data_IF_682387393244
#
_entry.id   IF_682387393244
#
_cell.length_a   1.000
_cell.length_b   1.000
_cell.length_c   1.000
_cell.angle_alpha   90.00
_cell.angle_beta   90.00
_cell.angle_gamma   90.00
#
_symmetry.space_group_name_H-M   'P 1'
#
loop_
_entity.id
_entity.type
_entity.pdbx_description
1 polymer ?
#
# COMPACT_ATOMS: atom_id res chain seq x y z
N UNK A 1 -8.34 -41.78 -10.12
CA UNK A 1 -6.85 -42.24 -10.23
C UNK A 1 -6.09 -41.27 -10.17
N UNK A 2 -4.97 -41.85 -8.84
CA UNK A 2 -4.02 -41.58 -8.21
C UNK A 2 -3.35 -41.06 -9.44
N UNK A 3 -2.31 -39.90 -9.62
CA UNK A 3 -1.03 -39.59 -8.57
C UNK A 3 0.75 -39.37 -8.90
N UNK A 4 1.19 -38.73 -9.27
CA UNK A 4 2.18 -38.82 -8.46
C UNK A 4 2.86 -37.45 -9.07
N UNK A 5 3.15 -36.40 -8.60
CA UNK A 5 4.77 -35.40 -7.94
C UNK A 5 4.48 -34.78 -6.68
N UNK A 6 4.86 -35.34 -5.72
CA UNK A 6 5.39 -34.37 -4.28
C UNK A 6 3.71 -34.64 -3.42
N UNK A 7 4.48 -35.09 -2.55
CA UNK A 7 3.79 -35.13 -1.01
C UNK A 7 4.23 -33.71 -0.64
N UNK A 8 3.21 -32.55 -0.79
CA UNK A 8 4.08 -31.17 0.15
C UNK A 8 2.28 -31.48 0.60
N UNK A 9 2.59 -31.97 1.82
CA UNK A 9 1.40 -31.73 3.09
C UNK A 9 0.70 -30.08 3.39
N UNK A 10 -0.24 -29.93 2.54
CA UNK A 10 -0.61 -28.16 2.32
C UNK A 10 -1.03 -27.88 3.45
N UNK A 11 -1.00 -28.54 4.87
CA UNK A 11 -1.26 -27.62 6.05
C UNK A 11 0.19 -27.74 6.93
N UNK A 12 1.28 -28.64 5.74
CA UNK A 12 2.51 -28.19 6.35
C UNK A 12 2.86 -26.70 5.77
N UNK A 13 1.93 -26.37 4.81
CA UNK A 13 2.66 -25.01 4.44
C UNK A 13 1.88 -24.33 5.26
N UNK A 14 2.70 -24.26 6.49
CA UNK A 14 3.02 -23.13 7.42
C UNK A 14 3.76 -21.80 7.07
N UNK A 15 3.30 -21.65 5.67
CA UNK A 15 3.71 -20.20 5.42
C UNK A 15 3.42 -19.08 6.08
N UNK A 16 3.86 -18.27 6.75
CA UNK A 16 3.70 -17.06 7.56
C UNK A 16 4.06 -16.38 6.14
N UNK A 17 3.14 -15.95 5.65
CA UNK A 17 2.41 -15.11 4.75
C UNK A 17 3.63 -14.45 3.83
N UNK A 18 4.13 -15.62 2.57
CA UNK A 18 4.99 -15.10 1.66
C UNK A 18 5.32 -13.76 1.31
N UNK A 19 3.59 -12.91 0.63
CA UNK A 19 3.27 -11.72 0.82
C UNK A 19 4.06 -10.21 1.37
N UNK A 20 3.97 -10.90 2.86
CA UNK A 20 4.41 -9.89 3.98
C UNK A 20 6.23 -8.80 3.34
N UNK A 21 7.09 -9.83 3.10
CA UNK A 21 8.13 -9.66 2.94
C UNK A 21 8.70 -8.73 1.03
N UNK A 22 7.90 -9.11 -0.48
CA UNK A 22 7.67 -8.26 -1.04
C UNK A 22 6.79 -7.70 -1.05
N UNK A 23 5.61 -7.22 -0.34
CA UNK A 23 4.77 -5.80 0.26
C UNK A 23 5.75 -5.08 0.84
N UNK A 24 6.50 -5.51 1.53
CA UNK A 24 7.24 -4.21 2.35
C UNK A 24 8.85 -3.63 1.08
N UNK A 25 8.92 -4.43 -0.04
CA UNK A 25 9.59 -4.05 -0.94
C UNK A 25 9.10 -2.71 -1.37
N UNK A 26 7.70 -3.27 -1.76
CA UNK A 26 7.23 -2.38 -3.02
C UNK A 26 6.38 -0.97 -2.39
N UNK A 27 6.34 -1.19 -0.74
CA UNK A 27 5.56 0.12 0.03
C UNK A 27 6.49 0.87 -0.39
N UNK A 28 7.74 0.41 0.18
CA UNK A 28 9.44 1.39 0.28
C UNK A 28 9.34 2.00 -0.80
N UNK A 29 9.17 1.37 -2.20
CA UNK A 29 9.42 1.47 -3.31
C UNK A 29 8.59 2.94 -3.70
N UNK A 30 7.88 2.56 -3.75
CA UNK A 30 6.47 3.70 -3.98
C UNK A 30 6.22 5.02 -2.80
N UNK A 31 6.64 4.58 -1.89
CA UNK A 31 6.54 5.87 -0.69
C UNK A 31 8.16 6.76 -1.17
N UNK A 32 9.33 6.28 -1.54
CA UNK A 32 10.51 6.41 -1.86
C UNK A 32 10.60 7.53 -2.93
N UNK A 33 9.64 6.73 -4.02
CA UNK A 33 8.90 7.48 -5.53
C UNK A 33 8.43 8.11 -5.45
N UNK A 34 7.50 8.56 -4.59
CA UNK A 34 6.43 9.80 -4.28
C UNK A 34 6.99 10.64 -3.82
N UNK A 35 7.77 10.46 -2.77
CA UNK A 35 8.56 11.57 -2.00
C UNK A 35 9.85 12.58 -3.15
N UNK A 36 10.16 11.83 -4.05
CA UNK A 36 11.29 12.03 -4.98
C UNK A 36 10.54 12.69 -5.51
N UNK A 37 9.36 12.15 -6.18
CA UNK A 37 8.33 12.81 -7.42
C UNK A 37 7.79 14.59 -6.56
N UNK A 38 7.86 14.38 -5.56
CA UNK A 38 7.19 15.59 -4.98
C UNK A 38 8.24 16.82 -4.77
N UNK A 39 9.50 16.20 -4.03
CA UNK A 39 10.87 17.06 -4.14
C UNK A 39 11.08 17.71 -5.03
N UNK A 40 11.15 16.84 -6.44
CA UNK A 40 11.59 17.65 -7.46
C UNK A 40 10.00 18.12 -8.61
N UNK A 41 9.18 18.38 -7.52
CA UNK A 41 7.83 19.64 -8.27
C UNK A 41 7.81 20.56 -7.35
N UNK A 42 8.11 20.20 -6.24
CA UNK A 42 7.41 21.53 -5.50
C UNK A 42 8.90 22.05 -4.07
N UNK A 43 10.11 21.29 -4.29
CA UNK A 43 10.77 21.32 -3.57
C UNK A 43 11.67 20.78 -2.26
N UNK A 44 12.35 20.85 -1.71
CA UNK A 44 12.91 20.24 -0.27
C UNK A 44 11.63 20.28 0.85
N UNK A 45 10.84 21.31 1.12
CA UNK A 45 9.91 22.32 1.88
C UNK A 45 8.62 21.25 1.98
N UNK A 46 8.96 20.65 0.73
CA UNK A 46 7.47 19.32 1.21
C UNK A 46 7.76 18.28 2.29
N UNK A 47 9.06 18.04 2.19
CA UNK A 47 9.17 17.07 3.02
C UNK A 47 9.37 17.18 4.09
N UNK A 48 9.83 18.55 4.35
CA UNK A 48 9.23 19.09 5.88
C UNK A 48 8.02 19.05 6.43
N UNK A 49 7.16 19.24 5.19
CA UNK A 49 5.38 19.25 5.28
C UNK A 49 5.34 17.92 6.10
N UNK A 50 6.07 17.22 5.10
CA UNK A 50 5.41 15.27 4.83
C UNK A 50 6.01 14.91 6.42
N UNK A 51 7.01 14.92 6.86
CA UNK A 51 7.65 15.05 8.00
C UNK A 51 7.09 15.30 9.14
N UNK A 52 6.71 16.84 9.05
CA UNK A 52 6.25 17.58 10.78
C UNK A 52 4.61 16.39 10.89
N UNK A 53 3.67 16.64 9.45
CA UNK A 53 2.51 15.58 9.63
C UNK A 53 2.72 13.98 10.11
N UNK A 54 3.57 13.48 9.74
CA UNK A 54 4.29 11.89 10.29
C UNK A 54 4.10 12.23 11.52
N UNK A 55 5.06 13.18 12.26
CA UNK A 55 5.14 13.35 13.56
C UNK A 55 3.66 13.93 14.44
N UNK A 56 2.87 14.54 13.67
CA UNK A 56 1.79 14.94 14.18
C UNK A 56 0.52 13.44 14.73
N UNK A 57 0.93 12.80 13.72
CA UNK A 57 -0.19 11.47 13.40
C UNK A 57 -0.48 11.42 15.19
N UNK A 58 -1.53 11.27 15.64
CA UNK A 58 -2.02 10.71 17.04
C UNK A 58 -1.71 9.36 17.05
N UNK A 59 -0.57 9.14 17.76
CA UNK A 59 -0.51 7.68 18.39
C UNK A 59 -1.51 6.96 18.82
N UNK A 60 -2.49 6.59 17.75
CA UNK A 60 -3.95 6.02 18.29
C UNK A 60 -3.61 4.75 18.58
N UNK A 61 -4.42 4.42 20.00
CA UNK A 61 -3.76 3.21 20.79
C UNK A 61 -4.86 2.08 19.60
N UNK A 62 -5.32 2.29 18.13
CA UNK A 62 -5.40 1.36 17.57
C UNK A 62 -4.12 0.70 16.11
N UNK A 63 -3.23 2.10 16.14
CA UNK A 63 -2.45 1.91 16.21
C UNK A 63 -1.13 0.86 16.75
N UNK A 64 -1.29 0.32 16.93
CA UNK A 64 -0.48 -0.54 17.45
C UNK A 64 0.76 -1.21 16.50
N UNK A 65 1.66 -0.15 17.13
CA UNK A 65 2.79 -0.57 17.01
C UNK A 65 3.22 -1.11 17.52
N UNK A 66 3.81 -2.38 17.04
CA UNK A 66 4.17 -3.62 17.62
C UNK A 66 5.71 -3.83 17.98
N UNK A 67 6.15 -4.38 19.34
CA UNK A 67 8.13 -4.48 19.13
C UNK A 67 8.55 -4.44 17.85
N UNK A 68 7.99 -5.19 16.76
CA UNK A 68 8.25 -5.62 15.71
C UNK A 68 8.18 -4.92 14.56
N UNK A 69 7.77 -3.59 14.93
CA UNK A 69 7.58 -2.64 13.72
C UNK A 69 6.20 -2.39 13.38
N UNK A 70 5.75 -0.92 12.42
CA UNK A 70 4.46 -1.13 11.95
C UNK A 70 3.86 -1.74 10.85
N UNK A 71 2.91 -2.34 11.30
CA UNK A 71 2.31 -3.39 10.19
C UNK A 71 2.13 -2.37 8.96
N UNK A 72 2.18 -3.04 7.45
CA UNK A 72 2.24 -2.56 6.28
C UNK A 72 0.90 -1.90 6.31
N UNK A 73 0.08 -2.56 6.36
CA UNK A 73 -1.43 -2.21 6.49
C UNK A 73 -1.76 -0.84 7.00
N UNK A 74 -0.91 -0.61 8.02
CA UNK A 74 -0.67 0.63 8.95
C UNK A 74 -0.43 1.60 8.12
N UNK A 75 0.76 1.72 7.29
CA UNK A 75 1.37 2.35 6.51
C UNK A 75 1.31 2.60 5.41
N UNK A 76 -0.18 1.61 4.90
CA UNK A 76 -0.50 2.44 3.61
C UNK A 76 -1.85 3.01 4.02
N UNK A 77 -2.72 3.18 5.40
CA UNK A 77 -3.26 4.22 5.41
C UNK A 77 -3.20 5.85 5.50
N UNK A 78 -1.58 5.53 6.97
CA UNK A 78 -1.06 6.12 6.99
C UNK A 78 -0.65 7.38 6.05
N UNK A 79 0.02 6.74 5.16
CA UNK A 79 0.75 7.55 3.95
C UNK A 79 -0.41 8.54 3.17
N UNK A 80 -1.77 7.75 2.57
CA UNK A 80 -2.85 8.50 2.56
C UNK A 80 -3.21 9.85 3.14
N UNK A 81 -3.31 9.74 4.77
CA UNK A 81 -3.36 10.79 5.83
C UNK A 81 -2.34 12.11 5.45
N UNK A 82 -1.24 11.53 5.38
CA UNK A 82 0.57 12.32 5.19
C UNK A 82 0.26 13.42 4.23
N UNK A 83 -0.27 12.45 2.89
CA UNK A 83 -0.56 13.00 1.48
C UNK A 83 -1.51 14.00 1.17
N UNK A 84 -3.08 13.66 1.98
CA UNK A 84 -3.73 14.44 1.70
C UNK A 84 -3.72 16.09 1.72
N UNK A 85 -4.16 16.50 0.83
CA UNK A 85 -3.92 18.16 0.90
C UNK A 85 -2.67 18.50 1.67
N UNK A 86 -1.77 17.55 1.02
CA UNK A 86 -0.17 18.41 1.13
C UNK A 86 0.18 19.42 0.83
N UNK A 87 -0.36 20.02 -0.60
CA UNK A 87 -0.31 20.48 -1.72
C UNK A 87 -1.06 22.05 -1.76
N UNK A 88 -1.08 22.77 -2.07
CA UNK A 88 -2.27 23.65 -2.91
C UNK A 88 -3.00 22.68 -4.28
N UNK A 89 -2.38 22.42 -4.68
CA UNK A 89 -3.17 22.09 -6.20
C UNK A 89 -3.62 20.90 -6.38
N UNK A 90 -4.98 21.17 -5.73
CA UNK A 90 -5.68 20.28 -5.75
C UNK A 90 -6.08 18.75 -6.22
N UNK A 91 -6.38 19.64 -7.71
CA UNK A 91 -6.47 18.39 -8.75
C UNK A 91 -5.57 17.28 -8.93
N UNK A 92 -4.15 17.59 -8.31
CA UNK A 92 -2.81 16.92 -8.70
C UNK A 92 -3.09 15.86 -7.17
N UNK A 93 -3.42 16.61 -5.87
CA UNK A 93 -4.01 15.95 -4.89
C UNK A 93 -4.86 14.70 -4.57
N UNK A 94 -5.84 15.46 -5.58
CA UNK A 94 -6.81 14.17 -6.00
C UNK A 94 -6.72 12.79 -6.38
N UNK A 95 -5.80 13.10 -7.30
CA UNK A 95 -5.13 12.12 -8.20
C UNK A 95 -3.86 11.36 -7.32
N UNK A 96 -3.38 11.89 -6.72
CA UNK A 96 -2.54 11.50 -6.28
C UNK A 96 -2.57 10.48 -4.59
N UNK A 97 -4.52 11.15 -3.85
CA UNK A 97 -4.74 9.99 -3.04
C UNK A 97 -5.35 8.91 -3.43
N UNK A 98 -5.86 9.08 -5.33
CA UNK A 98 -6.50 8.23 -5.60
C UNK A 98 -5.87 7.17 -5.97
N UNK A 99 -4.52 7.13 -6.75
CA UNK A 99 -3.44 6.39 -6.83
C UNK A 99 -3.18 5.52 -5.96
N UNK A 100 -3.00 5.78 -4.59
CA UNK A 100 -2.88 4.87 -3.30
C UNK A 100 -4.30 4.62 -2.59
N UNK A 101 -5.45 5.09 -2.76
CA UNK A 101 -7.09 4.40 -2.57
C UNK A 101 -7.12 3.09 -3.72
N UNK A 102 -6.83 3.56 -4.77
CA UNK A 102 -6.60 2.08 -5.31
C UNK A 102 -5.59 1.12 -5.61
N UNK A 103 -4.50 1.46 -5.09
CA UNK A 103 -3.10 0.20 -4.52
C UNK A 103 -3.66 -0.28 -3.43
N UNK A 104 -4.12 0.47 -2.43
CA UNK A 104 -4.29 -0.17 -0.98
C UNK A 104 -5.96 -1.19 -1.40
N UNK A 105 -6.50 -1.01 -1.93
CA UNK A 105 -7.86 -1.87 -2.53
C UNK A 105 -7.17 -2.76 -3.32
N UNK A 106 -6.23 -2.49 -4.26
CA UNK A 106 -5.73 -4.04 -4.93
C UNK A 106 -4.82 -4.53 -4.18
N UNK A 107 -4.53 -4.09 -3.34
CA UNK A 107 -3.24 -4.51 -2.22
C UNK A 107 -4.16 -5.87 -0.92
N UNK A 108 -5.95 -5.09 -0.68
CA UNK A 108 -6.28 -6.10 0.29
C UNK A 108 -7.02 -7.09 -0.50
N UNK A 109 -7.27 -6.99 -1.83
CA UNK A 109 -7.82 -8.28 -2.88
C UNK A 109 -6.60 -9.23 -3.12
N UNK A 110 -5.52 -8.71 -3.41
CA UNK A 110 -4.79 -9.56 -3.37
C UNK A 110 -4.54 -10.56 -2.34
N UNK A 111 -4.92 -10.64 -1.09
CA UNK A 111 -5.04 -11.30 0.21
C UNK A 111 -6.00 -11.78 0.28
N UNK A 112 -7.07 -12.08 -0.45
CA UNK A 112 -8.32 -12.80 -0.52
C UNK A 112 -7.55 -14.10 -1.00
N UNK A 113 -8.02 -15.49 -0.10
CA UNK A 113 -8.01 -16.87 -0.61
C UNK A 113 -8.58 -17.43 -1.82
N UNK A 114 -10.24 -16.52 -2.49
CA UNK A 114 -11.12 -16.78 -3.48
C UNK A 114 -10.81 -15.20 -4.12
N UNK A 115 -11.48 -15.40 -5.54
CA UNK A 115 -11.88 -14.32 -6.00
C UNK A 115 -13.32 -14.42 -6.78
N UNK A 116 -14.09 -13.62 -6.89
CA UNK A 116 -15.18 -13.56 -7.64
C UNK A 116 -14.74 -13.14 -9.21
N UNK A 117 -15.86 -13.40 -10.20
CA UNK A 117 -15.16 -12.66 -11.49
C UNK A 117 -15.18 -11.22 -11.49
N UNK A 118 -16.34 -10.15 -10.39
CA UNK A 118 -16.53 -9.03 -10.08
C UNK A 118 -15.23 -8.86 -9.32
N UNK A 119 -14.79 -9.23 -8.73
CA UNK A 119 -13.41 -8.94 -8.12
C UNK A 119 -12.21 -9.14 -9.39
N UNK A 120 -11.86 -9.05 -10.16
CA UNK A 120 -11.18 -9.39 -11.49
C UNK A 120 -11.46 -8.49 -12.17
N UNK A 121 -12.48 -8.07 -12.57
CA UNK A 121 -12.86 -6.97 -13.16
C UNK A 121 -12.84 -5.88 -12.62
N UNK A 122 -13.14 -5.64 -11.32
CA UNK A 122 -12.54 -4.64 -10.29
C UNK A 122 -10.98 -4.11 -10.79
N UNK A 123 -10.25 -5.55 -10.25
CA UNK A 123 -9.29 -5.07 -10.77
C UNK A 123 -8.46 -4.52 -11.72
N UNK A 124 -8.79 -5.03 -13.30
CA UNK A 124 -8.64 -4.47 -14.37
C UNK A 124 -9.31 -3.39 -14.46
N UNK A 125 -10.12 -3.02 -13.85
CA UNK A 125 -10.65 -1.07 -14.21
C UNK A 125 -9.71 -0.99 -13.69
N UNK A 126 -9.29 -1.17 -12.37
CA UNK A 126 -8.47 0.02 -11.52
C UNK A 126 -6.86 0.05 -12.10
N UNK A 127 -6.48 -0.90 -12.79
CA UNK A 127 -5.16 -1.20 -13.72
C UNK A 127 -5.39 -0.79 -14.85
N UNK A 128 -6.45 -0.12 -15.58
CA UNK A 128 -6.94 0.57 -16.72
C UNK A 128 -6.61 2.50 -16.28
N UNK A 129 -6.99 2.55 -14.98
CA UNK A 129 -6.96 3.87 -14.65
C UNK A 129 -5.30 4.33 -14.23
N UNK A 130 -4.67 3.30 -13.99
CA UNK A 130 -3.50 3.95 -13.85
C UNK A 130 -2.52 3.93 -15.04
N UNK A 131 -2.95 3.38 -15.99
CA UNK A 131 -2.13 3.24 -17.30
C UNK A 131 -2.58 4.19 -18.20
N UNK A 132 -3.45 5.49 -17.98
CA UNK A 132 -4.30 6.13 -18.79
C UNK A 132 -3.48 7.69 -18.08
#
# INVERSE_FOLDING_TARGET
MFCKICNINIYEATVIDRMHHLDLGLCNYQITFTCDLLKSKYGHLILDKIDNRLANIPRHSGLKIFKNGIQTANIMKIIIFVLNDLTEDNDSNKILIKVYEDWNNMYLMSRYEEFSEKDLENFEIILLFLNN
#
